data_IF_720862115955
#
_entry.id   IF_720862115955
#
_cell.length_a   1.000
_cell.length_b   1.000
_cell.length_c   1.000
_cell.angle_alpha   90.00
_cell.angle_beta   90.00
_cell.angle_gamma   90.00
#
_symmetry.space_group_name_H-M   'P 1'
#
loop_
_entity.id
_entity.type
_entity.pdbx_description
1 polymer ?
#
# COMPACT_ATOMS: atom_id res chain seq x y z
N UNK A 1 13.65 -2.79 4.17
CA UNK A 1 13.41 -1.34 3.56
C UNK A 1 12.40 -0.42 3.77
N UNK A 2 12.62 0.85 3.85
CA UNK A 2 11.41 1.87 5.09
C UNK A 2 10.86 2.43 3.97
N UNK A 3 9.58 2.96 4.03
CA UNK A 3 8.65 3.42 3.37
C UNK A 3 8.98 4.49 1.93
N UNK A 4 10.16 5.07 2.51
CA UNK A 4 10.63 6.27 1.43
C UNK A 4 11.62 5.46 0.32
N UNK A 5 12.56 4.29 0.83
CA UNK A 5 12.73 3.37 0.04
C UNK A 5 11.82 2.83 -0.78
N UNK A 6 10.72 2.27 -0.30
CA UNK A 6 9.72 1.61 -1.00
C UNK A 6 9.51 2.64 -2.08
N UNK A 7 8.92 4.08 -1.37
CA UNK A 7 8.08 5.01 -2.82
C UNK A 7 9.79 5.28 -3.69
N UNK A 8 10.84 5.09 -3.82
CA UNK A 8 11.56 5.47 -4.56
C UNK A 8 11.37 4.09 -5.71
N UNK A 9 11.20 3.16 -5.63
CA UNK A 9 11.43 1.67 -6.48
C UNK A 9 10.37 1.99 -7.23
N UNK A 10 9.00 2.28 -6.89
CA UNK A 10 7.80 2.29 -7.19
C UNK A 10 7.61 3.20 -8.64
N UNK A 11 8.34 4.03 -9.18
CA UNK A 11 8.54 4.90 -10.45
C UNK A 11 7.52 6.26 -10.28
N UNK A 12 7.36 6.60 -8.97
CA UNK A 12 6.28 7.00 -8.78
C UNK A 12 5.84 9.07 -8.85
N UNK A 13 4.72 8.97 -9.42
CA UNK A 13 4.45 10.58 -10.72
C UNK A 13 4.79 11.42 -9.33
N UNK A 14 5.19 12.76 -9.81
CA UNK A 14 5.37 14.09 -8.86
C UNK A 14 4.43 14.42 -7.96
N UNK A 15 3.14 13.81 -7.95
CA UNK A 15 2.46 14.66 -7.23
C UNK A 15 1.83 13.53 -6.47
N UNK A 16 2.36 13.07 -5.31
CA UNK A 16 1.81 12.45 -4.34
C UNK A 16 2.44 12.89 -2.58
N UNK A 17 1.06 12.50 -2.11
CA UNK A 17 1.46 13.43 -0.54
C UNK A 17 1.63 11.69 0.36
N UNK A 18 3.37 11.78 0.96
CA UNK A 18 3.59 10.98 1.85
C UNK A 18 2.80 11.00 3.54
N UNK A 19 2.72 9.99 3.47
CA UNK A 19 1.66 10.10 5.23
C UNK A 19 2.53 9.79 6.36
N UNK A 20 2.83 10.33 7.25
CA UNK A 20 3.90 9.90 8.09
C UNK A 20 3.01 9.53 9.29
N UNK A 21 2.68 8.39 8.77
CA UNK A 21 2.34 7.39 10.17
C UNK A 21 3.15 6.62 11.00
N UNK A 22 2.67 5.86 11.98
CA UNK A 22 3.38 5.23 13.12
C UNK A 22 4.19 4.23 12.51
N UNK A 23 4.57 3.36 12.65
CA UNK A 23 5.72 2.78 11.98
C UNK A 23 4.99 1.33 11.94
N UNK A 24 3.98 1.25 12.05
CA UNK A 24 3.19 -0.37 11.80
C UNK A 24 1.85 0.09 10.85
N UNK A 25 1.68 1.41 10.44
CA UNK A 25 0.35 1.79 9.28
C UNK A 25 0.95 0.94 8.14
N UNK A 26 0.10 0.02 7.53
CA UNK A 26 0.33 -0.08 5.79
C UNK A 26 -0.24 1.09 5.36
N UNK A 27 -0.69 1.78 4.82
CA UNK A 27 -0.55 3.13 4.34
C UNK A 27 0.65 4.02 4.04
N UNK A 28 1.25 4.35 3.79
CA UNK A 28 2.35 5.33 3.42
C UNK A 28 2.23 6.50 2.45
N UNK A 29 1.14 6.46 1.41
CA UNK A 29 0.84 7.31 0.28
C UNK A 29 -0.30 7.57 -0.16
N UNK A 30 -1.01 8.61 -0.57
CA UNK A 30 -1.95 8.80 -1.48
C UNK A 30 -1.72 9.91 -2.41
N UNK A 31 -2.55 9.54 -3.65
CA UNK A 31 -1.80 10.14 -4.84
C UNK A 31 -3.21 10.95 -4.62
N UNK A 32 -3.60 11.94 -5.55
CA UNK A 32 -4.64 12.88 -6.44
C UNK A 32 -5.66 12.20 -6.49
N UNK A 33 -6.17 11.35 -6.80
CA UNK A 33 -7.16 11.03 -6.65
C UNK A 33 -7.90 10.13 -5.42
N UNK A 34 -6.81 10.24 -5.07
CA UNK A 34 -7.04 9.99 -3.25
C UNK A 34 -7.23 8.46 -2.71
N UNK A 35 -6.41 8.04 -3.97
CA UNK A 35 -5.74 6.47 -4.16
C UNK A 35 -4.73 6.38 -2.85
N UNK A 36 -4.78 5.08 -2.23
CA UNK A 36 -4.02 5.00 -1.12
C UNK A 36 -2.51 3.78 -1.65
N UNK A 37 -1.81 3.91 -1.41
CA UNK A 37 -0.30 3.15 -1.42
C UNK A 37 -0.56 2.03 0.07
N UNK A 38 -0.09 1.40 0.06
CA UNK A 38 -0.63 -0.01 1.05
C UNK A 38 0.90 -0.64 0.90
N UNK A 39 1.77 -1.01 1.76
CA UNK A 39 3.19 -1.72 2.17
C UNK A 39 2.68 -2.93 2.84
N UNK A 40 2.45 -4.17 2.45
CA UNK A 40 2.20 -5.36 3.35
C UNK A 40 3.37 -6.25 3.76
N UNK A 41 3.86 -5.60 5.18
CA UNK A 41 5.49 -5.78 5.73
C UNK A 41 4.85 -6.01 6.93
N UNK A 42 5.99 -7.04 7.58
CA UNK A 42 6.33 -7.50 8.87
C UNK A 42 7.60 -7.44 9.40
N UNK A 43 8.11 -6.56 10.30
CA UNK A 43 9.47 -5.75 10.64
C UNK A 43 10.19 -5.17 9.33
N UNK A 44 9.72 -4.60 8.80
CA UNK A 44 10.00 -4.04 7.25
C UNK A 44 10.49 -4.88 6.20
N UNK A 45 10.21 -6.16 6.28
CA UNK A 45 10.11 -6.94 5.20
C UNK A 45 8.89 -7.27 4.46
N UNK A 46 8.84 -6.95 3.69
CA UNK A 46 8.27 -7.63 2.75
C UNK A 46 7.61 -8.64 2.60
N UNK A 47 6.20 -8.73 2.84
CA UNK A 47 5.26 -10.18 3.10
C UNK A 47 4.37 -10.33 1.96
N UNK A 48 3.65 -11.30 2.08
CA UNK A 48 2.59 -11.93 1.08
C UNK A 48 1.19 -11.06 1.34
N UNK A 49 0.55 -11.00 0.15
CA UNK A 49 -0.91 -10.64 0.41
C UNK A 49 -1.89 -11.11 0.47
N UNK A 50 -2.63 -11.81 1.53
CA UNK A 50 -3.78 -12.39 1.71
C UNK A 50 -4.68 -12.06 1.89
N UNK A 51 -5.89 -12.45 1.94
CA UNK A 51 -7.38 -11.94 2.31
C UNK A 51 -7.11 -11.66 3.36
N UNK A 52 -6.94 -11.45 4.78
CA UNK A 52 -6.76 -11.04 5.94
C UNK A 52 -5.87 -9.36 6.22
N UNK A 53 -4.73 -9.31 5.25
CA UNK A 53 -4.17 -8.58 4.53
C UNK A 53 -5.21 -7.12 3.87
N UNK A 54 -5.65 -7.92 3.03
CA UNK A 54 -6.86 -6.83 2.45
C UNK A 54 -7.71 -6.45 2.80
N UNK A 55 -8.12 -7.23 3.81
CA UNK A 55 -9.61 -6.93 4.96
C UNK A 55 -8.52 -5.45 5.69
N UNK A 56 -7.64 -5.52 6.09
CA UNK A 56 -6.68 -4.29 6.55
C UNK A 56 -6.81 -3.15 5.99
N UNK A 57 -6.45 -3.41 4.93
CA UNK A 57 -6.27 -2.20 3.67
C UNK A 57 -7.69 -1.69 3.45
N UNK A 58 -8.64 -2.49 3.21
CA UNK A 58 -9.69 -1.69 2.90
C UNK A 58 -10.22 -1.04 4.25
N UNK A 59 -9.83 -1.34 5.48
CA UNK A 59 -10.47 -0.60 6.78
C UNK A 59 -9.55 0.35 7.09
N UNK A 60 -7.90 0.03 6.50
CA UNK A 60 -7.61 1.58 6.73
C UNK A 60 -7.88 2.73 5.60
N UNK A 61 -8.28 1.98 4.47
CA UNK A 61 -8.86 3.07 3.38
C UNK A 61 -9.69 4.27 3.84
N UNK A 62 -10.70 3.65 4.76
CA UNK A 62 -11.92 3.59 5.40
C UNK A 62 -12.03 4.77 6.15
N UNK A 63 -10.41 4.46 7.37
CA UNK A 63 -10.35 5.28 8.47
C UNK A 63 -10.11 6.66 7.60
N UNK A 64 -9.43 6.73 6.97
CA UNK A 64 -8.87 7.52 5.71
C UNK A 64 -9.54 8.80 5.02
N UNK A 65 -11.11 7.89 4.79
CA UNK A 65 -11.84 8.02 3.90
C UNK A 65 -11.19 8.30 2.26
N UNK A 66 -10.26 7.37 1.92
CA UNK A 66 -9.58 6.86 0.77
C UNK A 66 -10.63 6.62 -0.24
N UNK A 67 -10.33 6.74 -1.89
CA UNK A 67 -11.19 6.00 -2.71
C UNK A 67 -10.94 4.12 -2.64
N UNK A 68 -11.95 3.66 -3.43
CA UNK A 68 -11.83 2.18 -3.43
C UNK A 68 -10.93 1.88 -4.25
N UNK A 69 -10.12 2.38 -4.85
CA UNK A 69 -9.13 1.96 -5.54
C UNK A 69 -7.96 1.66 -4.56
N UNK A 70 -7.09 0.50 -4.84
CA UNK A 70 -6.10 0.13 -3.84
C UNK A 70 -4.38 0.11 -4.69
N UNK A 71 -2.99 0.44 -4.43
CA UNK A 71 -2.11 0.06 -4.79
C UNK A 71 -1.52 -0.70 -3.76
N UNK A 72 -1.25 -2.26 -3.80
CA UNK A 72 -0.73 -2.87 -2.97
C UNK A 72 0.74 -3.24 -3.13
N UNK A 73 1.44 -2.95 -2.27
CA UNK A 73 3.14 -3.76 -2.45
C UNK A 73 3.05 -5.09 -1.40
N UNK A 74 3.75 -5.74 -2.16
CA UNK A 74 3.59 -7.41 -1.31
C UNK A 74 4.73 -8.03 -2.28
N UNK A 75 5.25 -9.05 -1.95
CA UNK A 75 6.11 -10.15 -2.04
C UNK A 75 5.59 -11.18 -3.07
N UNK A 76 4.57 -11.66 -3.05
CA UNK A 76 3.51 -12.35 -3.75
C UNK A 76 1.71 -11.97 -3.35
N UNK A 77 0.95 -12.50 -4.28
CA UNK A 77 -0.58 -12.01 -3.95
C UNK A 77 -1.04 -13.42 -4.30
N UNK A 78 -2.00 -13.55 -3.26
CA UNK A 78 -2.80 -14.81 -2.57
C UNK A 78 -4.26 -14.39 -3.17
N UNK A 79 -4.16 -13.69 -2.67
CA UNK A 79 -5.88 -12.84 -3.45
C UNK A 79 -5.66 -11.67 -3.89
N UNK A 80 -6.70 -11.94 -5.11
CA UNK A 80 -7.36 -10.66 -6.32
C UNK A 80 -8.86 -9.92 -6.55
N UNK A 81 -8.45 -9.26 -6.68
CA UNK A 81 -10.15 -8.02 -7.28
C UNK A 81 -9.63 -7.10 -8.15
N UNK A 82 -10.62 -6.97 -8.57
CA UNK A 82 -10.84 -5.82 -9.57
C UNK A 82 -10.25 -4.28 -9.17
N UNK A 83 -10.35 -3.65 -7.81
CA UNK A 83 -10.07 -2.98 -7.05
C UNK A 83 -8.41 -2.65 -6.69
N UNK A 84 -8.37 -3.82 -6.98
CA UNK A 84 -6.69 -3.74 -6.67
C UNK A 84 -5.36 -3.34 -7.97
N UNK A 85 -4.49 -2.51 -7.74
CA UNK A 85 -2.61 -2.33 -8.53
C UNK A 85 -1.86 -3.58 -7.88
N UNK A 86 -1.49 -4.62 -8.34
CA UNK A 86 -0.28 -5.34 -7.97
C UNK A 86 0.37 -4.58 -8.16
N UNK A 87 1.46 -4.34 -6.94
CA UNK A 87 2.79 -3.38 -7.47
C UNK A 87 3.51 -5.42 -6.85
N UNK A 88 5.28 -5.32 -7.36
CA UNK A 88 5.56 -6.91 -6.92
C UNK A 88 7.03 -5.90 -7.31
N UNK A 89 7.53 -6.45 -6.14
CA UNK A 89 9.02 -5.68 -6.42
C UNK A 89 9.97 -6.66 -6.52
N UNK A 90 10.69 -6.65 -7.34
CA UNK A 90 11.66 -7.79 -8.11
C UNK A 90 13.01 -7.31 -7.56
#
# INVERSE_FOLDING_TARGET
MNKQQIAKVIAIPSKIKMIETEANEYLFMVNKKNEGYFWINENSITTEMGRKEFVKVINEAKKYNLSSRYHIVAASFIYDSDNIHCIRLI
#
